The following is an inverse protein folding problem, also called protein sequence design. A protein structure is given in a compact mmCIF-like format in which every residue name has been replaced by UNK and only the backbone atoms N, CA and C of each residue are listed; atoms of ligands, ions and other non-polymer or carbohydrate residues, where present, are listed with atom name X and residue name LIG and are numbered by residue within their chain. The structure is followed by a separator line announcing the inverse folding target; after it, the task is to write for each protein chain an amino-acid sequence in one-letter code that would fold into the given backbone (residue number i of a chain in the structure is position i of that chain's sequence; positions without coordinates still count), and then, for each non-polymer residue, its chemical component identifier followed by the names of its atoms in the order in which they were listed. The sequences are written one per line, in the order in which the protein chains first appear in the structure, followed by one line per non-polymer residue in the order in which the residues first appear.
data_IF_397015095650
#
_entry.id   IF_397015095650
#
_cell.length_a   1.000
_cell.length_b   1.000
_cell.length_c   1.000
_cell.angle_alpha   90.00
_cell.angle_beta   90.00
_cell.angle_gamma   90.00
#
_symmetry.space_group_name_H-M   'P 1'
#
loop_
_entity.id
_entity.type
_entity.pdbx_description
1 polymer ?
#
# COMPACT_ATOMS: atom_id res chain seq x y z
N UNK A 1 3.04 60.06 -5.74
CA UNK A 1 1.98 59.86 -6.63
C UNK A 1 1.51 58.08 -6.57
N UNK A 2 0.46 58.22 -6.03
CA UNK A 2 -0.48 57.16 -5.56
C UNK A 2 -1.38 56.56 -6.49
N UNK A 3 -0.73 55.40 -6.94
CA UNK A 3 -1.91 54.62 -8.38
C UNK A 3 -2.44 53.97 -7.94
N UNK A 4 -4.45 54.83 -7.49
CA UNK A 4 -5.34 54.47 -7.13
C UNK A 4 -5.36 52.43 -7.92
N UNK A 5 -5.56 51.71 -7.35
CA UNK A 5 -6.06 50.49 -8.32
C UNK A 5 -7.44 50.81 -8.79
N UNK A 6 -8.05 50.58 -9.47
CA UNK A 6 -9.86 50.62 -9.57
C UNK A 6 -10.30 50.17 -8.80
N UNK A 7 -11.12 49.94 -7.80
CA UNK A 7 -11.65 49.46 -7.01
C UNK A 7 -12.84 47.96 -7.64
N UNK A 8 -12.95 48.32 -8.80
CA UNK A 8 -13.76 46.99 -9.59
C UNK A 8 -13.24 45.96 -10.05
N UNK A 9 -11.95 46.25 -10.07
CA UNK A 9 -10.85 45.25 -10.32
C UNK A 9 -11.04 44.58 -9.26
N UNK A 10 -10.40 45.19 -8.21
CA UNK A 10 -10.54 44.54 -6.74
C UNK A 10 -11.80 43.59 -6.42
N UNK A 11 -12.81 44.09 -6.40
CA UNK A 11 -13.89 43.69 -6.84
C UNK A 11 -14.37 41.90 -7.72
N UNK A 12 -13.77 42.38 -8.74
CA UNK A 12 -13.98 41.09 -9.60
C UNK A 12 -13.10 39.57 -9.87
N UNK A 13 -11.91 40.24 -8.31
CA UNK A 13 -11.20 39.21 -8.20
C UNK A 13 -11.78 38.73 -6.75
N UNK A 14 -12.22 39.04 -6.11
CA UNK A 14 -12.82 38.33 -4.99
C UNK A 14 -13.79 37.86 -5.34
N UNK A 15 -14.88 37.94 -6.54
CA UNK A 15 -15.76 37.60 -6.69
C UNK A 15 -15.52 36.02 -7.78
N UNK A 16 -14.40 36.09 -8.06
CA UNK A 16 -13.55 34.83 -8.67
C UNK A 16 -13.33 33.93 -7.79
N UNK A 17 -13.13 34.30 -6.76
CA UNK A 17 -12.25 33.51 -5.34
C UNK A 17 -13.81 32.66 -4.50
N UNK A 18 -14.49 33.73 -4.36
CA UNK A 18 -15.84 33.07 -3.76
C UNK A 18 -16.69 32.03 -4.87
N UNK A 19 -16.33 31.72 -5.50
CA UNK A 19 -17.37 31.17 -7.15
C UNK A 19 -16.52 29.53 -6.85
N UNK A 20 -15.82 29.42 -6.08
CA UNK A 20 -15.17 27.73 -5.84
C UNK A 20 -14.65 27.16 -4.66
N UNK A 21 -15.81 26.80 -4.13
CA UNK A 21 -16.04 25.24 -3.74
C UNK A 21 -15.97 23.93 -4.21
N UNK A 22 -15.72 23.82 -4.93
CA UNK A 22 -15.29 22.42 -5.96
C UNK A 22 -13.89 22.06 -5.24
N UNK A 23 -14.71 21.79 -3.55
CA UNK A 23 -14.21 20.45 -2.56
C UNK A 23 -13.57 19.36 -4.00
N UNK A 24 -12.15 19.46 -4.35
CA UNK A 24 -11.82 18.11 -4.41
C UNK A 24 -12.19 17.09 -4.19
N UNK A 25 -13.30 16.67 -4.61
CA UNK A 25 -13.73 14.95 -4.51
C UNK A 25 -12.49 14.17 -4.74
N UNK A 26 -11.74 14.07 -3.64
CA UNK A 26 -10.35 13.08 -3.46
C UNK A 26 -11.54 11.75 -4.08
N UNK A 27 -11.11 11.20 -5.64
CA UNK A 27 -11.25 9.94 -5.71
C UNK A 27 -11.29 9.06 -5.01
N UNK A 28 -12.12 8.85 -4.58
CA UNK A 28 -11.72 7.35 -3.69
C UNK A 28 -11.76 6.38 -4.27
N UNK A 29 -11.12 5.15 -3.74
CA UNK A 29 -10.87 3.93 -4.80
C UNK A 29 -12.13 3.28 -4.95
N UNK A 30 -12.17 2.71 -5.83
CA UNK A 30 -13.74 1.33 -5.92
C UNK A 30 -13.27 -0.15 -5.84
N UNK A 31 -11.70 0.19 -6.07
CA UNK A 31 -10.66 -1.25 -5.18
C UNK A 31 -9.35 -0.86 -4.90
N UNK A 32 -9.63 -1.46 -4.37
CA UNK A 32 -7.96 -1.81 -3.28
C UNK A 32 -7.56 -2.65 -3.74
N UNK A 33 -6.28 -2.99 -4.14
CA UNK A 33 -5.01 -3.57 -5.00
C UNK A 33 -3.91 -3.72 -3.92
N UNK A 34 -4.56 -5.23 -3.43
CA UNK A 34 -3.48 -5.98 -2.37
C UNK A 34 -2.16 -6.79 -2.75
N UNK A 35 -1.03 -6.46 -2.83
CA UNK A 35 -0.54 -7.26 -2.85
C UNK A 35 0.29 -8.44 -1.39
N UNK A 36 0.91 -9.97 -2.37
CA UNK A 36 0.86 -11.13 -1.61
C UNK A 36 2.16 -11.22 -2.60
N UNK A 37 3.57 -11.01 -1.62
CA UNK A 37 4.73 -11.96 -2.01
C UNK A 37 5.42 -12.56 -1.18
N UNK A 38 5.66 -13.94 -1.30
CA UNK A 38 6.39 -15.05 -0.78
C UNK A 38 7.25 -15.79 -1.86
N UNK A 39 8.41 -16.48 -1.17
CA UNK A 39 8.90 -17.48 -1.49
C UNK A 39 7.79 -19.04 -2.45
N UNK A 40 7.47 -18.62 -3.21
CA UNK A 40 6.36 -20.22 -4.12
C UNK A 40 6.78 -20.81 -4.31
N UNK A 41 8.40 -20.48 -4.97
CA UNK A 41 9.24 -21.63 -5.35
C UNK A 41 10.66 -22.04 -4.55
N UNK A 42 11.08 -22.90 -5.11
CA UNK A 42 12.63 -23.80 -3.96
C UNK A 42 11.80 -24.01 -2.84
N UNK A 43 12.75 -24.13 -1.91
CA UNK A 43 12.53 -24.95 -0.78
C UNK A 43 11.58 -24.54 0.05
N UNK A 44 11.53 -23.31 0.52
CA UNK A 44 10.27 -22.69 0.90
C UNK A 44 8.79 -23.22 0.43
N UNK A 45 8.91 -23.22 -0.88
CA UNK A 45 7.32 -23.29 -1.64
C UNK A 45 6.41 -23.91 -0.85
N UNK A 46 6.79 -25.36 0.20
CA UNK A 46 5.30 -25.92 0.89
C UNK A 46 5.31 -25.12 2.13
N UNK A 47 5.91 -24.71 2.50
CA UNK A 47 5.55 -23.40 3.43
C UNK A 47 4.74 -22.38 3.09
N UNK A 48 4.52 -21.78 2.02
CA UNK A 48 4.53 -20.56 1.57
C UNK A 48 2.91 -20.54 0.73
N UNK A 49 2.81 -22.10 0.59
CA UNK A 49 1.68 -22.39 -0.34
C UNK A 49 0.41 -22.37 0.67
N UNK A 50 0.52 -22.78 1.89
CA UNK A 50 -0.47 -22.47 2.55
C UNK A 50 -0.74 -20.90 3.11
N UNK A 51 -0.45 -20.20 3.07
CA UNK A 51 0.04 -18.67 3.05
C UNK A 51 -0.61 -17.77 2.20
N UNK A 52 -0.22 -18.27 0.89
CA UNK A 52 -0.96 -17.95 -0.46
C UNK A 52 -2.42 -18.19 -0.78
N UNK A 53 -2.73 -19.82 -0.47
CA UNK A 53 -4.00 -20.24 -0.46
C UNK A 53 -5.27 -19.34 0.73
N UNK A 54 -4.73 -19.06 2.11
CA UNK A 54 -5.22 -18.11 3.19
C UNK A 54 -5.26 -16.78 2.57
N UNK A 55 -4.14 -16.44 1.69
CA UNK A 55 -4.39 -14.64 1.45
C UNK A 55 -5.85 -14.65 0.78
N UNK A 56 -5.72 -15.77 -0.65
CA UNK A 56 -6.75 -15.71 -1.63
C UNK A 56 -8.31 -15.91 -1.02
N UNK A 57 -8.32 -17.09 -0.16
CA UNK A 57 -9.75 -17.17 0.41
C UNK A 57 -10.22 -15.87 1.16
N UNK A 58 -9.48 -15.20 1.60
CA UNK A 58 -9.53 -14.29 2.51
C UNK A 58 -10.25 -13.30 1.77
N UNK A 59 -9.55 -13.11 0.92
CA UNK A 59 -10.04 -11.85 -0.32
C UNK A 59 -11.52 -12.56 -0.91
N UNK A 60 -11.34 -14.09 -0.92
CA UNK A 60 -12.60 -14.12 -1.73
C UNK A 60 -14.26 -14.11 -1.11
N UNK A 61 -13.34 -14.74 0.12
CA UNK A 61 -15.12 -14.20 1.45
C UNK A 61 -15.10 -12.66 1.42
N UNK A 62 -14.09 -11.99 1.19
CA UNK A 62 -14.56 -10.14 1.55
C UNK A 62 -15.23 -9.76 0.24
N UNK A 63 -14.97 -9.97 -0.56
CA UNK A 63 -15.79 -9.83 -1.66
C UNK A 63 -16.96 -10.65 -1.98
N UNK A 64 -16.96 -11.77 -1.81
CA UNK A 64 -18.60 -12.57 -1.81
C UNK A 64 -19.65 -11.51 -0.91
N UNK A 65 -19.07 -10.93 0.13
CA UNK A 65 -19.86 -10.20 1.28
C UNK A 65 -20.05 -8.79 0.81
N UNK A 66 -19.31 -8.31 -0.70
CA UNK A 66 -19.66 -7.43 -1.47
C UNK A 66 -18.65 -6.61 -1.17
N UNK A 67 -17.55 -6.54 -0.31
CA UNK A 67 -16.41 -6.01 -0.57
C UNK A 67 -15.69 -5.34 1.00
N UNK A 68 -14.93 -4.52 1.37
CA UNK A 68 -14.70 -3.89 2.59
C UNK A 68 -15.22 -2.53 2.52
N UNK A 69 -16.12 -2.25 4.04
CA UNK A 69 -16.97 -1.76 3.79
C UNK A 69 -15.90 -0.46 4.51
N UNK A 70 -15.97 0.97 3.50
CA UNK A 70 -15.70 2.15 3.60
C UNK A 70 -16.73 3.34 3.86
N UNK A 71 -15.92 4.28 4.34
CA UNK A 71 -17.09 5.46 4.89
C UNK A 71 -17.95 5.74 3.07
N UNK A 72 -17.24 5.40 2.15
CA UNK A 72 -18.13 5.50 1.07
C UNK A 72 -18.80 4.70 0.52
N UNK A 73 -18.77 3.61 0.65
CA UNK A 73 -19.14 2.32 0.32
C UNK A 73 -18.35 1.47 0.49
N UNK A 74 -19.15 0.29 -0.58
CA UNK A 74 -18.42 -1.18 0.10
C UNK A 74 -17.44 -1.26 -1.58
N UNK A 75 -16.20 -1.20 -0.95
CA UNK A 75 -14.66 -1.85 -1.95
C UNK A 75 -14.49 -2.56 -1.95
N UNK A 76 -14.04 -3.10 -3.30
CA UNK A 76 -13.78 -4.70 -3.89
C UNK A 76 -12.34 -4.60 -3.68
N UNK A 77 -11.45 -6.08 -3.32
CA UNK A 77 -10.27 -6.16 -3.61
C UNK A 77 -9.80 -7.01 -4.60
N UNK A 78 -8.82 -6.19 -5.36
CA UNK A 78 -8.36 -6.79 -6.03
C UNK A 78 -6.89 -7.49 -5.58
N UNK A 79 -5.99 -8.76 -6.21
CA UNK A 79 -4.76 -9.37 -5.30
C UNK A 79 -3.95 -9.07 -6.80
N UNK A 80 -2.55 -9.54 -5.98
CA UNK A 80 -1.23 -9.11 -7.07
C UNK A 80 -0.61 -10.22 -5.72
N UNK A 81 -0.53 -11.58 -6.59
CA UNK A 81 0.50 -12.61 -6.13
C UNK A 81 1.80 -12.76 -6.95
N UNK A 82 2.98 -12.28 -6.27
CA UNK A 82 4.78 -12.73 -6.99
C UNK A 82 5.07 -13.81 -5.82
N UNK A 83 6.16 -14.12 -6.27
CA UNK A 83 7.22 -15.44 -5.92
C UNK A 83 8.51 -14.46 -6.11
N UNK A 84 9.33 -14.35 -4.84
CA UNK A 84 10.57 -13.72 -4.33
C UNK A 84 11.63 -15.00 -4.81
N UNK A 85 11.31 -16.32 -5.50
CA UNK A 85 12.39 -17.23 -5.31
C UNK A 85 12.92 -17.52 -4.56
N UNK A 86 12.85 -17.32 -2.82
CA UNK A 86 14.28 -16.84 -2.10
C UNK A 86 15.42 -16.03 -2.51
N UNK A 87 15.20 -15.02 -3.64
CA UNK A 87 16.41 -14.15 -3.70
C UNK A 87 15.60 -12.57 -3.23
N UNK A 88 16.66 -11.85 -2.60
CA UNK A 88 16.50 -10.65 -2.30
C UNK A 88 16.37 -9.70 -3.39
N UNK A 89 17.05 -10.12 -4.42
CA UNK A 89 16.86 -9.06 -5.93
C UNK A 89 15.49 -9.03 -6.41
N UNK A 90 15.14 -10.39 -6.81
CA UNK A 90 13.59 -10.77 -6.85
C UNK A 90 12.89 -10.32 -6.34
N UNK A 91 12.83 -10.44 -4.70
CA UNK A 91 11.68 -10.03 -3.88
C UNK A 91 11.70 -8.85 -4.18
N UNK A 92 12.74 -7.89 -3.81
CA UNK A 92 12.83 -6.28 -3.92
C UNK A 92 12.02 -5.64 -5.13
N UNK A 93 12.25 -6.49 -6.70
CA UNK A 93 12.41 -6.22 -7.58
C UNK A 93 10.33 -6.34 -7.81
N UNK A 94 9.80 -7.58 -7.27
CA UNK A 94 8.40 -7.43 -7.32
C UNK A 94 7.77 -7.12 -6.62
N UNK A 95 8.19 -6.50 -5.29
CA UNK A 95 7.93 -5.29 -4.22
C UNK A 95 7.00 -4.00 -5.25
N UNK A 96 8.34 -3.49 -5.76
CA UNK A 96 8.22 -2.19 -6.91
C UNK A 96 6.98 -2.91 -8.34
N UNK A 97 7.30 -3.72 -8.47
CA UNK A 97 5.99 -4.13 -9.66
C UNK A 97 5.00 -4.15 -8.75
N UNK A 98 4.50 -4.64 -7.64
CA UNK A 98 3.16 -4.11 -7.32
C UNK A 98 2.48 -2.75 -6.94
N UNK A 99 4.18 -1.93 -6.45
CA UNK A 99 3.35 -0.70 -6.25
C UNK A 99 3.32 -0.02 -7.68
N UNK A 100 3.90 -0.17 -8.41
CA UNK A 100 3.95 0.27 -9.70
C UNK A 100 2.42 -0.19 -10.35
N UNK A 101 2.07 -0.95 -9.84
CA UNK A 101 0.80 -1.43 -10.51
C UNK A 101 -0.67 -1.29 -9.48
N UNK A 102 -0.16 -0.10 -8.51
CA UNK A 102 -0.88 0.51 -7.53
C UNK A 102 -1.72 -0.13 -6.56
N UNK A 103 -1.12 -1.31 -5.92
CA UNK A 103 -0.73 -1.92 -5.00
C UNK A 103 -0.99 -1.22 -3.69
N UNK A 104 -1.88 -0.98 -2.46
CA UNK A 104 -1.69 0.21 -1.65
C UNK A 104 -1.36 -0.61 0.10
N UNK A 105 -1.37 -2.12 -0.51
CA UNK A 105 -0.54 -2.83 0.89
C UNK A 105 0.05 -4.13 0.14
N UNK A 106 0.67 -4.26 1.15
CA UNK A 106 1.75 -5.61 0.82
C UNK A 106 1.42 -6.91 2.27
N UNK A 107 1.52 -7.96 1.63
CA UNK A 107 1.83 -8.86 2.80
C UNK A 107 1.95 -10.14 2.56
N UNK A 108 2.50 -11.05 3.48
CA UNK A 108 3.16 -12.11 3.02
C UNK A 108 4.64 -12.08 3.21
N UNK A 109 5.59 -13.48 2.76
CA UNK A 109 6.91 -13.40 3.21
C UNK A 109 6.57 -15.15 4.24
N UNK A 110 8.12 -16.30 3.91
CA UNK A 110 8.49 -17.20 4.95
C UNK A 110 9.36 -16.69 5.10
N UNK A 111 10.59 -15.87 4.93
CA UNK A 111 11.57 -15.97 5.03
C UNK A 111 12.19 -14.28 5.15
N UNK A 112 13.36 -14.21 6.99
CA UNK A 112 13.10 -13.24 7.27
C UNK A 112 14.01 -12.65 6.97
N UNK A 113 15.02 -12.73 6.26
CA UNK A 113 15.70 -11.58 5.59
C UNK A 113 15.14 -11.04 4.27
N UNK A 114 14.03 -11.76 3.90
CA UNK A 114 12.88 -10.80 2.59
C UNK A 114 12.46 -9.72 3.21
N UNK A 115 11.80 -10.37 4.66
CA UNK A 115 11.25 -9.38 5.87
C UNK A 115 11.96 -7.75 6.01
N UNK A 116 13.07 -8.03 5.99
CA UNK A 116 14.15 -7.46 6.73
C UNK A 116 14.32 -6.20 5.58
N UNK A 117 14.39 -7.19 4.30
CA UNK A 117 15.00 -6.27 2.97
C UNK A 117 13.57 -5.85 2.80
N UNK A 118 12.40 -5.53 2.34
CA UNK A 118 10.98 -4.91 2.39
C UNK A 118 11.03 -4.34 3.82
N UNK A 119 11.27 -4.00 4.58
CA UNK A 119 11.26 -3.49 5.44
C UNK A 119 12.25 -2.01 4.94
N UNK A 120 13.17 -1.98 4.71
CA UNK A 120 14.33 -0.83 4.05
C UNK A 120 13.82 -0.81 3.09
N UNK A 121 12.78 -0.94 1.98
CA UNK A 121 12.21 -0.46 1.04
C UNK A 121 11.30 0.49 1.52
N UNK A 122 10.20 0.06 2.48
CA UNK A 122 9.29 0.87 2.70
C UNK A 122 9.92 2.17 3.23
N UNK A 123 10.92 2.33 3.85
CA UNK A 123 11.44 3.52 4.34
C UNK A 123 11.46 4.58 2.54
N UNK A 124 11.78 3.99 1.37
CA UNK A 124 11.94 4.85 0.08
C UNK A 124 10.67 4.82 -0.48
N UNK A 125 9.50 3.78 -0.35
CA UNK A 125 8.68 3.55 -1.30
C UNK A 125 7.45 3.82 0.15
N UNK A 126 6.70 4.48 0.38
CA UNK A 126 5.63 4.16 1.47
C UNK A 126 4.67 3.41 1.20
N UNK A 127 4.72 2.26 1.46
CA UNK A 127 3.02 1.21 1.43
C UNK A 127 3.01 0.35 2.54
N UNK A 128 1.99 0.34 2.90
CA UNK A 128 1.58 -0.44 4.01
C UNK A 128 2.24 -1.50 3.59
N UNK A 129 3.04 -2.35 4.70
CA UNK A 129 3.81 -3.51 4.49
C UNK A 129 3.36 -4.25 5.91
N UNK A 130 2.95 -5.18 5.95
CA UNK A 130 2.79 -6.43 6.65
C UNK A 130 3.53 -7.89 6.86
N UNK A 131 4.24 -7.66 6.66
CA UNK A 131 5.24 -9.14 6.80
C UNK A 131 4.46 -10.69 7.74
N UNK A 132 5.15 -11.57 6.74
CA UNK A 132 4.08 -13.03 6.97
C UNK A 132 4.90 -13.71 8.13
N UNK A 133 6.72 -13.04 8.16
CA UNK A 133 7.51 -13.35 9.01
C UNK A 133 8.14 -12.30 9.76
N UNK A 134 8.63 -12.15 10.95
CA UNK A 134 8.88 -10.67 11.71
C UNK A 134 10.65 -11.49 10.91
N UNK A 135 10.82 -10.21 11.00
CA UNK A 135 12.07 -9.61 10.82
C UNK A 135 13.29 -10.21 12.00
N UNK A 136 14.69 -10.15 12.24
CA UNK A 136 15.37 -9.88 12.68
C UNK A 136 15.24 -9.12 14.39
N UNK A 137 15.72 -9.11 15.04
CA UNK A 137 14.57 -8.40 16.28
C UNK A 137 15.45 -6.89 16.33
N UNK A 138 16.57 -6.34 15.88
CA UNK A 138 17.19 -5.21 15.36
C UNK A 138 16.26 -4.43 14.37
N UNK A 139 15.46 -5.36 13.28
CA UNK A 139 14.48 -4.47 12.82
C UNK A 139 13.66 -3.89 13.39
N UNK A 140 13.40 -4.34 14.77
CA UNK A 140 12.32 -3.92 15.49
C UNK A 140 12.54 -2.75 16.74
N UNK A 141 13.94 -2.37 16.65
CA UNK A 141 14.56 -1.52 17.55
C UNK A 141 14.28 -0.07 17.36
N UNK A 142 14.00 0.42 18.60
CA UNK A 142 12.98 2.13 17.95
C UNK A 142 14.12 2.62 16.99
N UNK A 143 13.50 2.71 16.27
CA UNK A 143 14.17 3.72 14.96
C UNK A 143 14.36 2.99 13.97
N UNK A 144 14.07 1.94 13.78
CA UNK A 144 14.08 1.03 12.37
C UNK A 144 13.11 0.28 11.90
N UNK A 145 11.99 0.32 12.18
CA UNK A 145 10.87 -0.29 11.35
C UNK A 145 10.82 1.32 10.44
N UNK A 146 10.24 0.89 9.31
CA UNK A 146 9.60 1.89 8.55
C UNK A 146 8.40 2.63 8.98
N UNK A 147 7.84 3.58 9.24
CA UNK A 147 6.74 3.99 9.85
C UNK A 147 5.11 3.70 8.89
N UNK A 148 5.30 2.95 7.87
CA UNK A 148 4.64 1.72 6.94
C UNK A 148 4.56 0.12 7.29
N UNK A 149 5.41 -0.22 7.94
CA UNK A 149 5.54 -2.02 8.44
C UNK A 149 4.83 -2.06 9.82
N UNK A 150 3.52 -2.38 9.26
CA UNK A 150 3.06 -2.89 10.76
C UNK A 150 3.44 -4.70 10.91
N UNK A 151 4.13 -5.14 12.08
CA UNK A 151 4.16 -6.01 12.37
C UNK A 151 3.10 -6.80 13.19
N UNK A 152 2.89 -7.94 13.74
CA UNK A 152 1.50 -8.53 14.71
C UNK A 152 2.67 -8.88 15.14
N UNK A 153 3.30 -7.93 16.44
CA UNK A 153 4.05 -8.62 17.93
C UNK A 153 2.82 -9.08 18.80
#
# INVERSE_FOLDING_TARGET
MRKLLPKGLVLALVAVLCLSPVVAQKNQPDVFKIGFLSSLTGSLAGLAEGQRKSFILSVEQVNAVGGLKMPWGNVKVETFIADDEAKLDVGVRRFREMLDKGAVAVTGGIWNPMSGALNEETKISPVIYLPGFVPAKDALLKGNPADAMYTPT
#
